data_IF_637910280806
#
_entry.id   IF_637910280806
#
_cell.length_a   1.000
_cell.length_b   1.000
_cell.length_c   1.000
_cell.angle_alpha   90.00
_cell.angle_beta   90.00
_cell.angle_gamma   90.00
#
_symmetry.space_group_name_H-M   'P 1'
#
loop_
_entity.id
_entity.type
_entity.pdbx_description
1 polymer ?
#
# COMPACT_ATOMS: atom_id res chain seq x y z
N UNK A 1 -30.19 -9.45 -12.37
CA UNK A 1 -29.39 -9.25 -10.56
C UNK A 1 -28.95 -10.59 -10.07
N UNK A 2 -29.82 -11.22 -9.78
CA UNK A 2 -29.44 -12.83 -8.93
C UNK A 2 -28.57 -13.26 -9.27
N UNK A 3 -27.88 -13.26 -10.49
CA UNK A 3 -26.52 -13.35 -10.88
C UNK A 3 -25.15 -12.77 -10.53
N UNK A 4 -25.12 -11.62 -10.22
CA UNK A 4 -24.53 -10.99 -9.67
C UNK A 4 -24.00 -10.97 -8.07
N UNK A 5 -25.60 -12.01 -7.37
CA UNK A 5 -25.11 -11.58 -5.70
C UNK A 5 -24.59 -13.11 -5.68
N UNK A 6 -24.94 -13.93 -6.27
CA UNK A 6 -24.12 -15.39 -5.94
C UNK A 6 -22.45 -15.66 -5.91
N UNK A 7 -22.01 -15.18 -4.41
CA UNK A 7 -20.69 -15.36 -4.46
C UNK A 7 -19.90 -16.56 -4.79
N UNK A 8 -19.22 -16.69 -5.94
CA UNK A 8 -18.52 -17.62 -6.21
C UNK A 8 -17.06 -18.23 -5.30
N UNK A 9 -17.95 -18.89 -4.82
CA UNK A 9 -17.01 -19.72 -3.48
C UNK A 9 -16.21 -18.87 -2.60
N UNK A 10 -16.59 -18.43 -1.70
CA UNK A 10 -16.43 -17.16 -1.19
C UNK A 10 -15.42 -17.77 0.41
N UNK A 11 -14.15 -18.47 -0.23
CA UNK A 11 -13.00 -19.20 0.42
C UNK A 11 -12.33 -17.46 1.25
N UNK A 12 -12.72 -16.78 1.04
CA UNK A 12 -11.67 -15.46 1.19
C UNK A 12 -12.65 -14.28 1.70
N UNK A 13 -14.01 -14.32 1.85
CA UNK A 13 -14.50 -13.60 2.54
C UNK A 13 -14.24 -12.32 3.36
N UNK A 14 -13.98 -13.68 4.43
CA UNK A 14 -13.56 -12.72 5.75
C UNK A 14 -12.12 -11.77 5.49
N UNK A 15 -11.18 -12.05 5.10
CA UNK A 15 -9.78 -11.68 4.17
C UNK A 15 -10.13 -10.67 3.65
N UNK A 16 -10.70 -10.56 2.49
CA UNK A 16 -11.76 -9.48 1.65
C UNK A 16 -12.14 -8.46 2.83
N UNK A 17 -12.89 -8.57 3.72
CA UNK A 17 -13.53 -7.74 4.70
C UNK A 17 -12.59 -7.02 5.46
N UNK A 18 -11.43 -7.73 5.97
CA UNK A 18 -10.36 -7.01 6.45
C UNK A 18 -9.74 -6.32 6.01
N UNK A 19 -9.49 -6.64 4.92
CA UNK A 19 -8.59 -5.44 3.81
C UNK A 19 -9.44 -4.28 3.58
N UNK A 20 -10.93 -4.46 3.50
CA UNK A 20 -12.11 -3.13 4.16
C UNK A 20 -11.39 -2.24 4.97
N UNK A 21 -11.45 -2.76 6.03
CA UNK A 21 -11.28 -2.63 7.27
C UNK A 21 -10.47 -1.40 7.38
N UNK A 22 -8.87 -2.37 6.76
CA UNK A 22 -8.15 -1.46 6.30
C UNK A 22 -7.49 -0.42 5.46
N UNK A 23 -8.63 -0.61 5.03
CA UNK A 23 -9.00 0.61 3.27
C UNK A 23 -9.58 1.90 4.86
N UNK A 24 -10.26 1.65 5.58
CA UNK A 24 -11.01 2.64 6.14
C UNK A 24 -9.77 3.27 7.22
N UNK A 25 -9.15 2.17 7.85
CA UNK A 25 -8.37 2.93 8.76
C UNK A 25 -6.88 3.67 8.44
N UNK A 26 -7.07 3.02 6.90
CA UNK A 26 -5.85 4.05 6.49
C UNK A 26 -6.27 5.41 6.22
N UNK A 27 -7.66 5.70 5.24
CA UNK A 27 -7.92 6.82 5.30
C UNK A 27 -8.67 7.39 6.82
N UNK A 28 -8.86 6.55 7.77
CA UNK A 28 -8.62 7.73 9.24
C UNK A 28 -7.65 7.60 9.71
N UNK A 29 -6.54 7.23 9.38
CA UNK A 29 -5.42 7.48 10.28
C UNK A 29 -4.41 9.26 9.36
N UNK A 30 -4.94 8.72 7.67
CA UNK A 30 -4.44 10.07 6.88
C UNK A 30 -5.84 11.38 7.53
N UNK A 31 -6.61 11.10 7.55
CA UNK A 31 -7.71 12.28 8.26
C UNK A 31 -6.86 12.95 9.50
N UNK A 32 -6.22 11.86 10.57
CA UNK A 32 -5.63 12.62 11.64
C UNK A 32 -4.33 12.57 11.55
N UNK A 33 -3.77 12.35 10.31
CA UNK A 33 -2.66 13.27 10.27
C UNK A 33 -2.73 14.42 9.51
N UNK A 34 -3.90 14.53 8.76
CA UNK A 34 -3.66 16.45 8.85
C UNK A 34 -4.48 16.80 9.88
N UNK A 35 -4.68 17.24 10.89
CA UNK A 35 -4.85 17.43 12.37
C UNK A 35 -2.91 17.73 12.30
N UNK A 36 -1.99 17.54 11.74
CA UNK A 36 -0.44 17.74 12.36
C UNK A 36 -0.25 18.66 11.36
N UNK A 37 -0.71 19.21 10.26
CA UNK A 37 0.24 19.79 9.88
C UNK A 37 -1.34 21.33 10.04
N UNK A 38 -1.85 21.48 10.56
CA UNK A 38 -2.74 22.16 11.39
C UNK A 38 -2.12 22.98 12.79
N UNK A 39 -2.74 24.35 13.21
CA UNK A 39 -2.49 24.66 14.24
C UNK A 39 -2.96 24.04 15.47
N UNK A 40 -2.44 23.61 16.44
CA UNK A 40 -2.63 23.36 17.57
C UNK A 40 -2.34 23.72 18.91
N UNK A 41 -3.53 23.85 19.66
CA UNK A 41 -3.69 25.03 20.75
C UNK A 41 -2.59 23.79 22.20
N UNK A 42 -2.94 22.17 22.13
CA UNK A 42 -2.09 21.77 23.06
C UNK A 42 -1.26 20.39 22.21
N UNK A 43 0.08 20.65 21.85
CA UNK A 43 0.73 19.48 21.52
C UNK A 43 0.93 18.47 22.41
N UNK A 44 1.58 18.62 23.94
CA UNK A 44 1.27 18.01 24.65
C UNK A 44 0.25 16.73 24.63
N UNK A 45 -0.72 17.40 25.15
CA UNK A 45 -2.15 16.06 24.74
C UNK A 45 -1.71 15.18 23.64
N UNK A 46 -1.28 15.52 22.58
CA UNK A 46 -1.23 14.84 21.44
C UNK A 46 0.20 13.42 21.98
N UNK A 47 1.08 14.48 22.04
CA UNK A 47 2.19 13.38 22.86
C UNK A 47 1.40 12.48 24.01
N UNK A 48 0.74 12.91 24.49
CA UNK A 48 0.82 12.12 25.68
C UNK A 48 -0.68 10.72 25.27
N UNK A 49 -1.48 11.18 24.24
CA UNK A 49 -2.23 10.34 23.67
C UNK A 49 -1.41 9.32 22.92
N UNK A 50 -0.50 9.35 22.64
CA UNK A 50 0.15 8.51 21.79
C UNK A 50 1.12 7.11 22.69
N UNK A 51 0.70 7.52 23.87
CA UNK A 51 0.93 6.83 25.30
C UNK A 51 0.24 5.76 25.35
N UNK A 52 -0.95 5.73 25.26
CA UNK A 52 -2.23 4.87 25.27
C UNK A 52 -2.22 3.44 24.12
N UNK A 53 -1.81 2.60 24.71
CA UNK A 53 -1.85 1.60 23.95
C UNK A 53 -2.69 1.10 22.63
N UNK A 54 -4.26 1.63 22.42
CA UNK A 54 -5.17 1.70 21.31
C UNK A 54 -4.96 2.63 20.40
N UNK A 55 -4.91 3.69 21.48
CA UNK A 55 -4.05 5.02 20.29
C UNK A 55 -2.59 4.97 19.82
N UNK A 56 -1.52 4.19 20.01
CA UNK A 56 -0.51 4.14 19.47
C UNK A 56 -0.88 3.44 18.16
N UNK A 57 -1.64 2.43 17.94
CA UNK A 57 -2.10 1.46 17.17
C UNK A 57 -2.60 2.50 16.22
N UNK A 58 -3.42 3.43 16.10
CA UNK A 58 -4.49 4.63 14.54
C UNK A 58 -3.50 5.07 14.79
N UNK A 59 -2.68 5.66 15.59
CA UNK A 59 -1.08 6.69 15.42
C UNK A 59 -0.33 6.18 14.52
N UNK A 60 -0.09 4.82 14.58
CA UNK A 60 0.95 4.55 13.47
C UNK A 60 0.51 3.78 12.64
N UNK A 61 0.70 4.96 11.44
CA UNK A 61 0.14 4.74 10.15
C UNK A 61 0.88 3.40 9.32
N UNK A 62 2.47 3.44 9.62
CA UNK A 62 2.88 2.18 9.32
C UNK A 62 2.35 0.81 9.46
N UNK A 63 2.00 0.35 10.58
CA UNK A 63 1.38 -0.82 11.16
C UNK A 63 -0.17 -0.91 10.12
N UNK A 64 -0.78 0.42 10.16
CA UNK A 64 -1.95 -0.02 9.36
C UNK A 64 -1.56 -0.53 7.86
N UNK A 65 -0.80 1.02 7.07
CA UNK A 65 -0.58 0.49 5.89
C UNK A 65 0.49 -1.29 5.52
N UNK A 66 0.67 -1.90 6.50
CA UNK A 66 1.78 -2.79 6.11
C UNK A 66 0.69 -4.15 6.21
N UNK A 67 -0.45 -4.07 7.23
CA UNK A 67 -1.75 -5.36 7.34
C UNK A 67 -2.66 -5.26 6.35
N UNK A 68 -2.29 -3.79 5.31
CA UNK A 68 -3.02 -3.70 4.12
C UNK A 68 -2.53 -4.51 3.05
N UNK A 69 -1.01 -3.88 2.90
CA UNK A 69 -0.18 -4.74 2.20
C UNK A 69 0.00 -6.00 2.05
N UNK A 70 -0.08 -6.80 3.39
CA UNK A 70 0.15 -8.46 3.78
C UNK A 70 -1.31 -8.67 3.15
N UNK A 71 -2.59 -8.56 3.76
CA UNK A 71 -3.47 -9.13 2.48
C UNK A 71 -4.02 -8.80 1.42
N UNK A 72 -3.28 -7.67 1.04
CA UNK A 72 -3.03 -7.26 -0.32
C UNK A 72 -2.56 -8.16 -1.33
N UNK A 73 -1.15 -8.66 -0.79
CA UNK A 73 -0.36 -9.53 -1.41
C UNK A 73 -0.61 -11.12 -1.63
N UNK A 74 -1.63 -10.92 -0.25
CA UNK A 74 -2.14 -12.64 -0.63
C UNK A 74 -3.04 -12.95 -1.58
N UNK A 75 -3.68 -12.02 -1.41
CA UNK A 75 -5.28 -11.82 -1.89
C UNK A 75 -4.68 -12.28 -3.35
N UNK A 76 -3.43 -11.18 -3.57
CA UNK A 76 -2.95 -10.90 -5.16
C UNK A 76 -2.97 -12.28 -6.08
N UNK A 77 -1.56 -12.77 -4.83
CA UNK A 77 -0.56 -13.98 -5.00
C UNK A 77 -1.44 -14.70 -5.41
N UNK A 78 -2.50 -15.31 -4.59
CA UNK A 78 -3.33 -16.31 -4.87
C UNK A 78 -4.30 -16.19 -6.10
N UNK A 79 -4.83 -15.68 -6.32
CA UNK A 79 -5.74 -15.09 -7.42
C UNK A 79 -5.20 -15.26 -8.78
N UNK A 80 -4.11 -14.32 -8.34
CA UNK A 80 -3.12 -14.32 -9.90
C UNK A 80 -2.60 -15.80 -10.35
N UNK A 81 -2.08 -16.75 -9.66
CA UNK A 81 -1.69 -18.12 -9.34
C UNK A 81 -2.74 -19.03 -9.66
N UNK A 82 -4.05 -18.63 -9.42
CA UNK A 82 -5.18 -19.58 -9.89
C UNK A 82 -6.06 -18.88 -11.68
N UNK A 83 -5.81 -18.05 -11.80
CA UNK A 83 -6.34 -17.40 -12.65
C UNK A 83 -5.28 -17.68 -13.99
N UNK A 84 -3.96 -17.39 -13.51
CA UNK A 84 -3.02 -17.91 -15.25
C UNK A 84 -3.10 -19.62 -15.34
N UNK A 85 -3.43 -20.18 -13.91
CA UNK A 85 -3.26 -21.56 -14.54
C UNK A 85 -4.52 -22.03 -14.67
N UNK A 86 -5.89 -21.54 -14.97
CA UNK A 86 -7.11 -21.79 -15.76
C UNK A 86 -6.77 -21.14 -16.64
N UNK A 87 -6.70 -20.10 -17.40
CA UNK A 87 -6.50 -19.32 -18.12
C UNK A 87 -5.14 -18.60 -18.97
N UNK A 88 -4.72 -19.69 -19.60
CA UNK A 88 -3.40 -19.47 -20.56
C UNK A 88 -3.74 -18.27 -21.73
N UNK A 89 -4.10 -18.16 -22.07
CA UNK A 89 -4.29 -17.00 -23.12
C UNK A 89 -4.34 -15.16 -22.27
N UNK A 90 -4.54 -15.56 -20.91
CA UNK A 90 -4.31 -14.20 -20.24
C UNK A 90 -2.66 -13.69 -20.64
N UNK A 91 -2.43 -12.27 -21.32
CA UNK A 91 -1.43 -12.12 -21.03
C UNK A 91 -1.76 -11.19 -19.73
N UNK A 92 0.04 -10.86 -19.30
CA UNK A 92 0.27 -10.10 -17.99
C UNK A 92 -0.42 -8.79 -18.08
N UNK A 93 -0.14 -8.05 -19.63
CA UNK A 93 -0.58 -6.60 -19.81
C UNK A 93 -1.31 -6.49 -19.65
N UNK A 94 -2.61 -7.48 -20.28
CA UNK A 94 -4.10 -7.29 -19.81
C UNK A 94 -4.40 -7.77 -18.49
N UNK A 95 -3.93 -8.33 -17.61
CA UNK A 95 -3.72 -8.57 -16.32
C UNK A 95 -3.30 -7.47 -15.23
N UNK A 96 -2.66 -6.96 -15.84
CA UNK A 96 -1.83 -5.71 -15.31
C UNK A 96 -3.19 -4.24 -15.61
N UNK A 97 -3.31 -3.91 -16.85
CA UNK A 97 -4.17 -3.02 -17.29
C UNK A 97 -5.72 -3.17 -16.98
N UNK A 98 -6.20 -4.36 -16.93
CA UNK A 98 -7.59 -4.36 -15.95
C UNK A 98 -6.90 -3.88 -14.62
N UNK A 99 -6.23 -4.08 -13.81
CA UNK A 99 -6.29 -3.87 -12.69
C UNK A 99 -6.17 -1.99 -12.73
N UNK A 100 -5.33 -1.73 -13.48
CA UNK A 100 -4.88 0.13 -13.96
C UNK A 100 -6.22 0.38 -14.23
N UNK A 101 -7.13 0.01 -15.08
CA UNK A 101 -8.49 0.33 -15.42
C UNK A 101 -9.58 0.36 -14.36
N UNK A 102 -9.47 -0.57 -13.04
CA UNK A 102 -10.17 -0.41 -12.11
C UNK A 102 -10.03 0.50 -11.09
N UNK A 103 -8.88 0.89 -10.87
CA UNK A 103 -8.34 1.67 -9.87
C UNK A 103 -7.85 3.40 -10.00
N UNK A 104 -7.73 3.58 -11.46
CA UNK A 104 -7.57 4.91 -12.34
C UNK A 104 -8.70 5.96 -11.86
N UNK A 105 -9.88 5.19 -12.88
CA UNK A 105 -10.97 6.10 -12.57
C UNK A 105 -11.38 6.77 -11.54
N UNK A 106 -11.64 6.39 -10.35
CA UNK A 106 -11.69 6.33 -9.43
C UNK A 106 -10.70 6.96 -8.45
N UNK A 107 -9.56 7.16 -8.92
CA UNK A 107 -8.62 8.04 -8.38
C UNK A 107 -8.43 9.48 -9.01
N UNK A 108 -8.09 9.14 -10.25
CA UNK A 108 -8.71 10.34 -11.31
C UNK A 108 -10.13 11.56 -10.78
N UNK A 109 -11.03 10.72 -10.20
CA UNK A 109 -11.94 11.49 -10.09
C UNK A 109 -12.11 12.34 -8.87
N UNK A 110 -11.28 11.73 -7.45
CA UNK A 110 -10.34 12.25 -6.07
C UNK A 110 -9.58 13.22 -6.75
N UNK A 111 -8.58 12.76 -7.71
CA UNK A 111 -7.67 14.10 -7.96
C UNK A 111 -8.23 15.21 -8.81
N UNK A 112 -9.28 15.15 -9.87
CA UNK A 112 -9.82 16.04 -10.32
C UNK A 112 -11.12 17.14 -9.20
N UNK A 113 -11.49 16.22 -8.42
CA UNK A 113 -12.49 16.96 -7.20
C UNK A 113 -11.53 17.80 -5.94
N UNK A 114 -10.01 17.18 -5.80
CA UNK A 114 -9.17 18.06 -4.76
C UNK A 114 -8.81 19.32 -5.78
N UNK A 115 -8.67 19.23 -7.13
CA UNK A 115 -8.15 20.29 -7.78
C UNK A 115 -9.11 21.31 -8.27
N UNK A 116 -10.17 21.07 -8.02
CA UNK A 116 -11.32 21.43 -8.86
C UNK A 116 -12.90 22.28 -8.19
N UNK A 117 -12.80 20.82 -6.83
CA UNK A 117 -14.28 21.32 -6.21
C UNK A 117 -13.54 21.90 -4.86
N UNK A 118 -12.62 21.43 -4.24
CA UNK A 118 -12.27 21.92 -2.89
C UNK A 118 -11.65 23.14 -2.48
N UNK A 119 -10.76 23.57 -3.49
CA UNK A 119 -10.62 24.82 -3.56
C UNK A 119 -11.40 26.21 -3.56
N UNK A 120 -13.00 25.77 -3.48
CA UNK A 120 -13.96 26.65 -3.54
C UNK A 120 -14.64 26.56 -2.02
N UNK A 121 -14.91 25.13 -1.25
CA UNK A 121 -15.37 24.61 -0.39
C UNK A 121 -13.81 25.44 0.78
N UNK A 122 -12.83 25.22 1.09
CA UNK A 122 -11.96 25.29 1.74
C UNK A 122 -12.07 27.29 1.76
N UNK A 123 -12.31 27.86 1.49
CA UNK A 123 -12.34 29.49 2.16
C UNK A 123 -11.87 29.50 3.90
N UNK A 124 -11.69 28.97 4.72
CA UNK A 124 -11.63 29.24 5.60
C UNK A 124 -9.85 29.35 6.04
N UNK A 125 -9.53 30.62 7.01
CA UNK A 125 -8.25 30.93 7.69
C UNK A 125 -7.35 30.14 7.49
N UNK A 126 -7.50 28.96 7.27
CA UNK A 126 -6.68 27.57 7.50
C UNK A 126 -6.81 26.54 6.62
N UNK A 127 -8.03 27.60 5.00
CA UNK A 127 -7.71 26.73 3.60
C UNK A 127 -6.54 27.14 2.95
N UNK A 128 -6.81 26.53 1.89
CA UNK A 128 -6.02 26.47 0.67
C UNK A 128 -4.53 27.25 1.05
N UNK A 129 -3.64 26.22 0.50
CA UNK A 129 -1.60 25.94 0.42
C UNK A 129 -1.38 26.83 1.79
N UNK A 130 -2.26 27.03 3.21
CA UNK A 130 -1.35 26.88 4.49
C UNK A 130 -1.08 25.48 4.90
N UNK A 131 -2.23 24.91 5.16
CA UNK A 131 -2.00 23.22 5.42
C UNK A 131 -1.21 22.39 4.25
N UNK A 132 -1.27 22.38 2.69
CA UNK A 132 -1.01 21.76 1.56
C UNK A 132 -1.17 22.57 0.73
N UNK A 133 0.29 22.81 -0.03
CA UNK A 133 0.53 23.23 -1.67
C UNK A 133 0.18 22.57 -2.22
N UNK A 134 -1.46 22.60 -3.35
CA UNK A 134 -1.64 21.86 -4.24
C UNK A 134 -1.11 22.30 -6.05
N UNK A 135 -0.69 23.32 -5.53
CA UNK A 135 0.17 23.93 -6.99
C UNK A 135 0.82 22.74 -8.02
N UNK A 136 1.66 22.12 -7.03
CA UNK A 136 2.66 21.35 -8.12
C UNK A 136 1.61 20.40 -9.04
N UNK A 137 0.45 19.58 -8.16
CA UNK A 137 -0.43 19.03 -8.80
C UNK A 137 -0.66 18.78 -10.41
N UNK A 138 -0.74 20.14 -10.46
CA UNK A 138 -0.89 20.27 -12.37
C UNK A 138 -0.10 20.07 -12.97
N UNK A 139 1.49 20.06 -12.37
CA UNK A 139 2.66 19.45 -13.24
C UNK A 139 2.97 18.29 -12.88
N UNK A 140 2.75 18.06 -11.90
CA UNK A 140 2.99 15.98 -11.77
C UNK A 140 1.53 15.48 -11.51
N UNK A 141 0.64 15.24 -12.25
CA UNK A 141 -0.88 14.65 -12.47
C UNK A 141 -0.15 13.43 -13.16
N UNK A 142 0.11 13.35 -14.02
CA UNK A 142 1.10 12.03 -14.75
C UNK A 142 1.70 11.41 -14.28
N UNK A 143 2.30 11.39 -12.75
CA UNK A 143 2.90 10.74 -11.76
C UNK A 143 2.13 9.94 -11.64
N UNK A 144 1.17 10.28 -10.84
CA UNK A 144 0.14 9.67 -10.14
C UNK A 144 -0.68 8.86 -10.94
N UNK A 145 -1.19 9.56 -12.43
CA UNK A 145 -2.08 8.11 -13.46
C UNK A 145 -0.93 7.45 -13.99
N UNK A 146 0.16 7.13 -13.75
CA UNK A 146 1.17 6.12 -14.04
C UNK A 146 1.66 5.24 -13.05
N UNK A 147 1.23 5.71 -11.69
CA UNK A 147 1.61 5.33 -9.84
C UNK A 147 3.01 4.74 -9.77
N UNK A 148 3.91 5.93 -10.16
CA UNK A 148 4.96 6.35 -9.92
C UNK A 148 5.70 7.28 -9.01
N UNK A 149 3.99 8.27 -9.06
CA UNK A 149 4.71 9.32 -7.72
C UNK A 149 5.41 9.34 -6.54
N UNK A 150 5.86 7.83 -6.00
CA UNK A 150 6.72 7.80 -5.07
C UNK A 150 8.05 7.27 -5.39
N UNK A 151 8.16 7.81 -6.49
CA UNK A 151 9.62 7.97 -7.06
C UNK A 151 10.23 8.88 -7.41
N UNK A 152 8.63 9.50 -8.22
CA UNK A 152 9.20 10.99 -8.71
C UNK A 152 8.92 12.22 -8.73
N UNK A 153 9.57 13.07 -8.37
CA UNK A 153 9.11 14.22 -7.10
C UNK A 153 8.85 13.93 -6.00
N UNK A 154 8.61 13.43 -5.22
CA UNK A 154 8.49 12.87 -4.21
C UNK A 154 7.71 14.28 -2.82
N UNK A 155 8.47 14.99 -2.77
CA UNK A 155 8.81 16.12 -2.39
C UNK A 155 7.17 16.99 -2.87
N UNK A 156 7.11 16.93 -4.10
CA UNK A 156 5.98 17.41 -4.83
C UNK A 156 4.29 16.56 -4.45
N UNK A 157 3.95 15.99 -3.53
CA UNK A 157 2.73 15.08 -3.77
C UNK A 157 1.76 15.59 -3.77
N UNK A 158 0.85 15.44 -4.67
CA UNK A 158 -0.67 15.89 -4.74
C UNK A 158 -1.37 15.54 -3.45
N UNK A 159 -1.62 14.49 -3.64
CA UNK A 159 -2.19 13.75 -2.56
C UNK A 159 -1.46 12.74 -1.68
N UNK A 160 -1.41 13.25 -0.46
CA UNK A 160 -0.62 12.60 0.42
C UNK A 160 -0.75 10.62 0.59
N UNK A 161 -2.26 10.70 0.39
CA UNK A 161 -2.48 9.06 0.92
C UNK A 161 -1.96 8.34 -0.25
N UNK A 162 -1.65 8.97 -1.41
CA UNK A 162 -1.46 8.00 -2.93
C UNK A 162 0.11 6.94 -2.86
N UNK A 163 0.41 7.50 -2.32
CA UNK A 163 1.91 6.66 -2.34
C UNK A 163 1.96 5.24 -1.81
N UNK A 164 0.68 4.68 -1.19
CA UNK A 164 0.66 3.52 -0.88
C UNK A 164 -0.13 2.97 -2.30
N UNK A 165 -1.21 3.44 -2.67
CA UNK A 165 -1.43 2.80 -4.15
C UNK A 165 -0.84 2.77 -5.38
N UNK A 166 0.54 4.05 -5.14
CA UNK A 166 1.29 3.57 -6.18
C UNK A 166 2.30 1.99 -5.60
N UNK A 167 2.87 2.02 -4.52
CA UNK A 167 3.01 0.93 -3.94
C UNK A 167 2.23 -0.40 -4.30
N UNK A 168 1.61 -0.52 -4.22
CA UNK A 168 0.54 -1.52 -4.18
C UNK A 168 0.09 -2.01 -5.93
N UNK A 169 0.54 -0.75 -6.82
CA UNK A 169 0.20 -1.23 -7.88
C UNK A 169 1.67 -1.55 -8.97
N UNK A 170 2.46 -1.27 -8.02
CA UNK A 170 4.26 -1.69 -8.59
C UNK A 170 4.17 -2.73 -7.46
N UNK A 171 3.58 -3.57 -6.83
CA UNK A 171 3.83 -4.77 -5.99
C UNK A 171 3.07 -5.37 -6.74
N UNK A 172 2.13 -5.46 -7.21
CA UNK A 172 1.00 -6.28 -8.27
C UNK A 172 1.37 -6.38 -9.31
N UNK A 173 2.58 -5.67 -10.11
CA UNK A 173 2.83 -5.85 -11.70
C UNK A 173 3.94 -7.01 -11.00
N UNK A 174 5.10 -6.71 -10.37
CA UNK A 174 6.22 -7.78 -9.84
C UNK A 174 5.47 -9.36 -9.06
N UNK A 175 4.23 -9.26 -8.52
CA UNK A 175 3.27 -10.28 -8.05
C UNK A 175 3.05 -10.89 -9.25
N UNK A 176 2.46 -10.60 -10.02
CA UNK A 176 1.40 -10.82 -11.60
C UNK A 176 2.68 -11.48 -12.42
N UNK A 177 3.74 -10.81 -12.65
CA UNK A 177 5.04 -11.43 -13.19
C UNK A 177 5.48 -12.51 -12.46
N UNK A 178 5.93 -12.61 -11.12
CA UNK A 178 5.97 -13.57 -10.43
C UNK A 178 5.05 -15.01 -10.38
N UNK A 179 3.86 -14.73 -10.65
CA UNK A 179 2.90 -15.43 -10.54
C UNK A 179 2.81 -16.40 -12.05
N UNK A 180 3.49 -15.53 -13.10
CA UNK A 180 3.03 -16.06 -14.28
C UNK A 180 4.85 -16.70 -14.92
N UNK A 181 5.94 -16.75 -14.11
CA UNK A 181 6.83 -17.15 -13.96
C UNK A 181 7.13 -18.39 -13.47
N UNK A 182 6.46 -18.55 -12.15
CA UNK A 182 5.75 -19.41 -11.53
C UNK A 182 5.09 -20.98 -12.21
N UNK A 183 3.90 -20.25 -13.04
CA UNK A 183 3.03 -21.22 -13.68
C UNK A 183 3.71 -21.75 -14.88
N UNK A 184 4.86 -21.09 -15.87
CA UNK A 184 5.58 -21.43 -16.85
C UNK A 184 6.83 -22.39 -16.18
N UNK A 185 7.26 -22.37 -15.15
CA UNK A 185 8.07 -23.18 -14.88
C UNK A 185 8.54 -23.13 -12.86
N UNK A 186 7.61 -23.77 -12.26
CA UNK A 186 7.85 -23.98 -10.61
C UNK A 186 9.08 -23.77 -10.04
N UNK A 187 10.23 -24.27 -10.97
CA UNK A 187 11.38 -24.22 -10.17
C UNK A 187 11.96 -22.71 -10.97
N UNK A 188 11.85 -22.08 -12.13
CA UNK A 188 12.02 -20.42 -12.32
C UNK A 188 11.38 -19.50 -10.76
N UNK A 189 10.16 -19.97 -10.96
CA UNK A 189 9.41 -19.28 -10.02
C UNK A 189 9.87 -18.97 -8.51
N UNK A 190 10.11 -20.48 -8.01
CA UNK A 190 10.83 -20.34 -6.70
C UNK A 190 12.11 -19.71 -6.37
N UNK A 191 12.83 -19.89 -7.85
CA UNK A 191 14.06 -18.64 -7.63
C UNK A 191 14.66 -17.48 -7.98
N UNK A 192 13.42 -16.68 -8.31
CA UNK A 192 12.89 -15.97 -9.08
C UNK A 192 11.79 -14.94 -7.49
N UNK A 193 11.03 -16.29 -6.93
CA UNK A 193 10.71 -15.82 -5.86
C UNK A 193 11.30 -15.60 -4.03
N UNK A 194 12.32 -16.27 -4.12
CA UNK A 194 13.62 -16.42 -3.47
C UNK A 194 14.22 -15.43 -3.81
N UNK A 195 14.48 -15.06 -4.80
CA UNK A 195 15.67 -14.29 -5.24
C UNK A 195 14.54 -12.39 -5.22
N UNK A 196 13.47 -12.13 -5.21
CA UNK A 196 12.67 -11.19 -4.81
C UNK A 196 12.68 -11.05 -3.31
N UNK A 197 12.58 -11.92 -2.65
CA UNK A 197 12.11 -12.03 -1.58
C UNK A 197 13.27 -11.41 -0.45
N UNK A 198 14.83 -11.75 -1.08
CA UNK A 198 16.40 -11.22 -0.66
C UNK A 198 16.16 -9.93 -1.07
N UNK A 199 16.17 -9.56 -1.94
CA UNK A 199 16.27 -7.95 -3.00
C UNK A 199 14.88 -6.91 -1.91
N UNK A 200 13.96 -7.81 -1.63
CA UNK A 200 12.75 -6.79 -0.63
C UNK A 200 13.30 -6.31 1.03
N UNK A 201 14.28 -8.17 1.48
CA UNK A 201 14.59 -7.43 2.70
C UNK A 201 16.11 -6.59 2.83
N UNK A 202 17.03 -7.10 2.37
CA UNK A 202 17.78 -6.60 1.79
C UNK A 202 17.84 -4.85 1.48
N UNK A 203 17.34 -4.29 0.01
CA UNK A 203 16.94 -2.98 0.01
C UNK A 203 16.95 -2.34 1.36
N UNK A 204 15.79 -2.48 2.12
CA UNK A 204 16.03 -1.51 2.62
C UNK A 204 16.97 -1.28 4.02
N UNK A 205 17.27 -2.41 4.56
CA UNK A 205 18.55 -1.93 5.26
C UNK A 205 19.87 -1.30 4.91
N UNK A 206 20.08 -1.72 3.11
CA UNK A 206 20.97 -0.76 2.19
C UNK A 206 20.72 0.46 2.18
N UNK A 207 19.57 1.00 2.10
CA UNK A 207 18.88 2.05 2.32
C UNK A 207 19.59 2.70 3.23
N UNK A 208 18.85 2.51 4.69
CA UNK A 208 19.25 2.86 6.14
C UNK A 208 20.80 2.77 6.47
N UNK A 209 21.76 1.83 5.89
CA UNK A 209 23.16 2.18 6.17
C UNK A 209 24.15 3.17 4.72
N UNK A 210 23.74 3.55 3.84
CA UNK A 210 24.20 4.48 2.54
C UNK A 210 23.52 5.99 3.36
N UNK A 211 22.32 5.82 3.71
CA UNK A 211 21.79 7.34 4.06
C UNK A 211 22.21 7.47 5.50
N UNK A 212 22.88 6.54 6.03
CA UNK A 212 23.20 6.89 7.68
C UNK A 212 22.14 7.45 8.31
N UNK A 213 20.69 6.51 7.82
CA UNK A 213 19.29 6.99 8.46
C UNK A 213 18.88 5.90 9.97
N UNK A 214 18.29 6.38 10.65
CA UNK A 214 17.36 5.77 11.83
C UNK A 214 17.32 4.44 11.66
N UNK A 215 17.63 3.52 11.63
CA UNK A 215 17.03 1.80 11.41
C UNK A 215 15.01 1.81 11.60
N UNK A 216 15.04 2.39 12.31
CA UNK A 216 13.16 2.91 12.18
C UNK A 216 12.60 4.33 11.76
N UNK A 217 11.70 4.09 11.34
CA UNK A 217 11.31 5.63 10.83
C UNK A 217 10.71 6.30 12.05
N UNK A 218 11.21 7.33 12.73
CA UNK A 218 10.95 8.55 13.94
C UNK A 218 10.18 9.59 13.43
N UNK A 219 8.61 9.34 13.69
CA UNK A 219 7.95 10.43 13.36
C UNK A 219 7.75 11.15 14.68
N UNK A 220 8.25 12.13 14.61
CA UNK A 220 8.48 13.29 15.65
C UNK A 220 7.11 14.52 14.92
N UNK A 221 5.91 14.84 16.07
CA UNK A 221 5.24 15.89 15.56
C UNK A 221 5.55 16.69 15.18
N UNK A 222 6.85 17.36 16.04
CA UNK A 222 7.04 18.95 16.04
C UNK A 222 7.58 18.71 14.26
N UNK A 223 8.42 17.73 13.74
CA UNK A 223 8.96 17.90 12.51
C UNK A 223 8.00 17.32 11.35
N UNK A 224 6.59 17.59 11.51
CA UNK A 224 5.84 16.10 10.60
C UNK A 224 5.50 17.14 9.64
N UNK A 225 6.23 18.79 9.19
CA UNK A 225 5.24 19.63 7.81
C UNK A 225 7.11 19.38 7.13
N UNK A 226 8.09 19.05 7.85
CA UNK A 226 9.20 18.17 6.82
C UNK A 226 9.93 16.87 6.14
N UNK A 227 8.50 16.20 6.72
CA UNK A 227 8.90 14.68 6.47
C UNK A 227 8.81 14.60 4.73
N UNK A 228 7.97 15.46 4.00
CA UNK A 228 7.94 14.94 3.01
C UNK A 228 9.33 15.88 1.94
N UNK A 229 10.04 16.68 2.61
CA UNK A 229 10.84 17.03 1.78
C UNK A 229 12.62 16.36 2.48
N UNK A 230 11.94 15.90 3.76
CA UNK A 230 13.36 14.79 4.01
C UNK A 230 13.95 13.23 3.45
N UNK A 231 15.32 13.42 2.81
CA UNK A 231 15.46 12.43 2.13
C UNK A 231 15.47 10.69 2.85
N UNK A 232 15.85 11.11 4.69
CA UNK A 232 15.40 9.92 5.20
C UNK A 232 14.04 9.38 5.25
N UNK A 233 13.03 10.03 5.56
CA UNK A 233 11.80 9.79 5.36
C UNK A 233 11.62 8.85 3.98
N UNK A 234 11.77 10.04 2.71
CA UNK A 234 11.61 9.12 1.68
C UNK A 234 12.08 8.51 1.12
N UNK A 235 13.08 7.83 1.43
CA UNK A 235 13.80 6.79 1.22
C UNK A 235 13.22 5.75 2.18
N UNK A 236 13.58 5.44 3.20
CA UNK A 236 12.90 4.50 4.46
C UNK A 236 11.20 4.47 3.82
N UNK A 237 10.29 5.32 3.67
CA UNK A 237 9.00 5.12 4.02
C UNK A 237 8.34 5.31 2.84
N UNK A 238 8.10 6.02 1.68
CA UNK A 238 7.94 6.12 1.07
C UNK A 238 7.51 5.29 -0.64
N UNK A 239 9.27 5.51 -0.63
CA UNK A 239 9.42 4.44 -2.16
C UNK A 239 8.94 2.55 -1.63
N UNK A 240 8.93 2.29 -2.78
CA UNK A 240 7.92 1.00 -2.79
C UNK A 240 9.02 -0.51 -2.00
N UNK A 241 10.41 -0.41 -2.74
CA UNK A 241 11.35 -0.95 -2.09
C UNK A 241 11.51 -1.22 -0.49
N UNK A 242 11.29 0.42 0.03
CA UNK A 242 11.50 -0.02 1.39
C UNK A 242 9.81 -0.36 2.09
N UNK A 243 8.92 -0.60 1.65
CA UNK A 243 8.00 -1.30 2.39
C UNK A 243 7.22 -2.67 1.13
N UNK A 244 8.28 -3.21 0.62
CA UNK A 244 7.84 -4.31 -0.12
C UNK A 244 7.61 -5.58 0.84
N UNK A 245 8.25 -5.96 1.56
CA UNK A 245 8.66 -6.96 2.93
C UNK A 245 7.12 -7.31 3.44
N UNK A 246 5.91 -6.82 3.67
CA UNK A 246 4.80 -6.94 4.01
C UNK A 246 4.27 -7.43 2.75
N UNK A 247 3.77 -6.86 1.97
CA UNK A 247 3.59 -7.58 0.75
C UNK A 247 3.82 -9.05 0.44
N UNK A 248 5.60 -9.34 0.27
CA UNK A 248 5.56 -10.21 0.84
C UNK A 248 5.42 -11.77 1.03
N UNK A 249 5.69 -11.09 2.53
CA UNK A 249 4.84 -11.68 3.71
C UNK A 249 3.18 -12.78 3.32
N UNK A 250 2.77 -11.64 2.56
CA UNK A 250 1.22 -12.00 2.14
C UNK A 250 1.50 -12.85 0.77
N UNK A 251 2.58 -12.68 0.08
CA UNK A 251 2.60 -13.82 -1.07
C UNK A 251 3.21 -15.02 -0.55
N UNK A 252 4.21 -15.23 0.21
CA UNK A 252 3.84 -16.27 0.90
C UNK A 252 3.60 -16.93 1.53
N UNK A 253 2.59 -16.65 2.24
CA UNK A 253 1.81 -16.73 2.93
C UNK A 253 0.48 -17.56 1.99
N UNK A 254 0.57 -17.04 1.28
CA UNK A 254 -0.84 -17.36 -0.49
C UNK A 254 0.06 -18.74 -1.08
N UNK A 255 1.29 -18.36 -1.17
CA UNK A 255 2.09 -19.76 -1.60
C UNK A 255 2.00 -21.03 -0.74
N UNK A 256 2.16 -20.84 0.51
CA UNK A 256 2.13 -21.56 1.24
C UNK A 256 0.61 -22.61 1.17
N UNK A 257 -0.65 -21.85 1.08
CA UNK A 257 -1.78 -22.24 1.60
C UNK A 257 -1.97 -22.89 0.22
N UNK A 258 -2.10 -22.81 -0.82
CA UNK A 258 -2.24 -23.16 -2.10
C UNK A 258 -1.15 -24.53 -2.03
N UNK A 259 0.23 -24.67 -1.54
CA UNK A 259 0.40 -25.99 -1.46
C UNK A 259 -0.29 -26.96 -0.60
N UNK A 260 -0.66 -26.04 0.72
CA UNK A 260 -1.42 -27.18 1.92
C UNK A 260 -2.76 -27.83 0.97
N UNK A 261 -3.85 -26.94 0.44
CA UNK A 261 -4.70 -27.37 -0.20
C UNK A 261 -4.28 -28.28 -1.70
N UNK A 262 -3.40 -28.09 -2.28
CA UNK A 262 -2.71 -28.53 -3.45
C UNK A 262 -2.55 -30.31 -2.86
N UNK A 263 -1.84 -30.41 -1.88
CA UNK A 263 -1.44 -31.45 -0.93
C UNK A 263 -2.69 -32.49 -0.44
N UNK A 264 -3.91 -31.71 0.01
CA UNK A 264 -4.70 -32.00 0.60
C UNK A 264 -4.11 -32.59 2.15
N UNK A 265 -3.58 -31.88 2.67
CA UNK A 265 -3.06 -31.96 4.08
C UNK A 265 -4.12 -31.39 5.01
N UNK A 266 -4.71 -31.95 5.73
CA UNK A 266 -5.85 -31.91 7.12
C UNK A 266 -5.05 -31.70 8.03
N UNK A 267 -4.39 -29.86 8.25
CA UNK A 267 -3.99 -30.21 9.91
C UNK A 267 -4.91 -31.45 10.91
N UNK A 268 -4.47 -31.90 11.50
CA UNK A 268 -4.40 -33.04 12.58
C UNK A 268 -4.78 -31.69 13.77
N UNK A 269 -6.43 -32.33 14.05
CA UNK A 269 -7.37 -31.63 15.49
C UNK A 269 -6.20 -31.64 16.13
N UNK A 270 -5.35 -31.18 16.93
CA UNK A 270 -5.05 -30.76 18.43
C UNK A 270 -6.50 -30.93 18.88
N UNK A 271 -6.56 -32.38 19.59
CA UNK A 271 -7.68 -31.77 20.52
C UNK A 271 -6.75 -31.32 22.09
N UNK A 272 -7.69 -29.84 22.08
CA UNK A 272 -7.06 -29.15 23.50
C UNK A 272 -8.43 -29.77 24.06
#
# INVERSE_FOLDING_TARGET
MEKLLKPKNDEFSAISGMKVISMFLIIYGHRMMMSFFSPMHNSLDVEMAIGEFINIYFYNGIVIVNTFLVITGFLTYYKALNDISHNTKISIIQYVYRRWMRLTPAYLYVMTFVLNVVPYIEQGPLGRNVIWDYSPCYKYLWTHLLFINNYVHVENQCLIPSWYMATDMQLYIICSLLAFFFWKSEKIGKLLLFATAMVFIITPGLVVIKGHYNGVVLLFHRDFHHYFNQNEFIETYLQTHSRASPYLIGMLGAYVYKQLKDKKKTFSKFYF
#
